data_IF_060123492325
#
_entry.id   IF_060123492325
#
_cell.length_a   1.000
_cell.length_b   1.000
_cell.length_c   1.000
_cell.angle_alpha   90.00
_cell.angle_beta   90.00
_cell.angle_gamma   90.00
#
_symmetry.space_group_name_H-M   'P 1'
#
loop_
_entity.id
_entity.type
_entity.pdbx_description
1 polymer ?
#
# COMPACT_ATOMS: atom_id res chain seq x y z
N UNK A 1 -33.15 5.71 -15.83
CA UNK A 1 -31.26 6.55 -16.17
C UNK A 1 -31.19 6.78 -14.96
N UNK A 2 -29.90 6.40 -14.64
CA UNK A 2 -29.38 7.31 -13.71
C UNK A 2 -28.10 8.32 -13.66
N UNK A 3 -27.97 8.99 -12.27
CA UNK A 3 -27.22 9.72 -12.94
C UNK A 3 -25.72 10.03 -13.68
N UNK A 4 -24.85 8.75 -13.27
CA UNK A 4 -23.61 8.69 -14.35
C UNK A 4 -24.11 7.91 -15.53
N UNK A 5 -25.26 7.31 -16.11
CA UNK A 5 -25.43 7.20 -17.50
C UNK A 5 -26.05 8.40 -17.83
N UNK A 6 -26.48 9.92 -17.32
CA UNK A 6 -27.43 11.02 -17.91
C UNK A 6 -26.31 11.56 -18.34
N UNK A 7 -24.80 11.63 -17.04
CA UNK A 7 -23.57 12.34 -17.29
C UNK A 7 -22.86 11.92 -18.83
N UNK A 8 -22.44 10.47 -18.73
CA UNK A 8 -22.09 9.84 -19.78
C UNK A 8 -22.64 10.41 -21.30
N UNK A 9 -23.85 9.96 -21.17
CA UNK A 9 -24.49 10.67 -22.47
C UNK A 9 -24.40 12.06 -22.88
N UNK A 10 -24.26 12.87 -22.18
CA UNK A 10 -24.13 14.10 -22.33
C UNK A 10 -22.29 14.30 -22.68
N UNK A 11 -21.91 13.47 -22.16
CA UNK A 11 -20.67 13.79 -22.38
C UNK A 11 -19.85 13.67 -24.32
N UNK A 12 -21.14 12.21 -24.31
CA UNK A 12 -21.09 11.82 -25.51
C UNK A 12 -21.60 12.13 -27.09
N UNK A 13 -22.48 13.35 -26.20
CA UNK A 13 -23.59 14.35 -27.09
C UNK A 13 -22.65 15.47 -27.45
N UNK A 14 -21.59 15.69 -26.98
CA UNK A 14 -20.23 16.52 -27.22
C UNK A 14 -20.96 18.21 -26.26
N UNK A 15 -21.39 17.77 -24.76
CA UNK A 15 -21.79 18.77 -24.01
C UNK A 15 -20.56 19.08 -22.89
N UNK A 16 -20.31 20.51 -22.79
CA UNK A 16 -19.27 20.37 -21.71
C UNK A 16 -18.99 19.62 -20.51
N UNK A 17 -18.28 19.32 -19.55
CA UNK A 17 -18.32 18.71 -18.41
C UNK A 17 -18.78 19.79 -17.45
N UNK A 18 -18.91 21.05 -17.41
CA UNK A 18 -19.35 21.84 -16.39
C UNK A 18 -20.60 21.78 -16.75
N UNK A 19 -21.29 21.93 -17.73
CA UNK A 19 -22.43 21.65 -18.49
C UNK A 19 -23.53 20.64 -18.30
N UNK A 20 -22.62 19.34 -18.40
CA UNK A 20 -22.96 17.97 -18.33
C UNK A 20 -23.23 18.17 -16.77
N UNK A 21 -22.54 18.41 -15.75
CA UNK A 21 -22.70 18.37 -14.03
C UNK A 21 -23.63 19.18 -13.76
N UNK A 22 -24.15 20.65 -14.68
CA UNK A 22 -25.48 21.16 -13.75
C UNK A 22 -26.28 21.05 -14.55
N UNK A 23 -26.55 20.31 -15.87
CA UNK A 23 -27.85 19.49 -16.19
C UNK A 23 -28.18 18.64 -15.99
N UNK A 24 -27.04 17.47 -15.74
CA UNK A 24 -27.80 16.58 -14.51
C UNK A 24 -28.14 16.78 -13.04
N UNK A 25 -27.13 17.74 -12.45
CA UNK A 25 -27.71 18.40 -11.27
C UNK A 25 -29.42 18.70 -11.26
N UNK A 26 -29.52 19.37 -12.77
CA UNK A 26 -31.07 19.98 -12.30
C UNK A 26 -32.13 19.18 -12.80
N UNK A 27 -31.30 18.35 -13.74
CA UNK A 27 -32.35 16.77 -13.91
C UNK A 27 -32.73 15.67 -12.48
N UNK A 28 -31.74 16.02 -11.99
CA UNK A 28 -31.70 15.28 -10.79
C UNK A 28 -33.21 15.96 -9.98
N UNK A 29 -32.93 17.28 -9.64
CA UNK A 29 -33.82 17.85 -8.89
C UNK A 29 -35.15 17.93 -9.33
N UNK A 30 -35.26 18.13 -10.92
CA UNK A 30 -36.43 17.61 -11.13
C UNK A 30 -37.37 16.33 -11.48
N UNK A 31 -36.34 15.02 -10.89
CA UNK A 31 -37.02 14.08 -10.62
C UNK A 31 -36.78 13.26 -12.43
N UNK A 32 -36.28 13.72 -13.44
CA UNK A 32 -36.04 13.21 -14.54
C UNK A 32 -35.63 12.13 -14.42
N UNK A 33 -33.91 11.79 -13.68
CA UNK A 33 -33.53 11.08 -13.11
C UNK A 33 -33.12 10.45 -11.86
N UNK A 34 -33.01 9.29 -11.76
CA UNK A 34 -32.47 8.75 -10.56
C UNK A 34 -31.39 8.20 -9.76
N UNK A 35 -30.60 8.86 -8.72
CA UNK A 35 -29.65 8.29 -8.15
C UNK A 35 -29.52 7.06 -7.95
N UNK A 36 -28.67 5.92 -8.50
CA UNK A 36 -28.02 4.84 -7.97
C UNK A 36 -26.83 4.90 -7.20
N UNK A 37 -27.08 4.28 -6.00
CA UNK A 37 -25.44 4.07 -5.55
C UNK A 37 -24.77 3.25 -5.67
N UNK A 38 -23.76 3.08 -5.94
CA UNK A 38 -22.60 1.50 -6.14
C UNK A 38 -23.35 0.26 -5.92
N UNK A 39 -23.82 -0.21 -7.11
CA UNK A 39 -24.17 -1.37 -7.35
C UNK A 39 -25.12 -1.76 -8.90
N UNK A 40 -24.74 -1.91 -9.66
CA UNK A 40 -25.24 -3.64 -10.54
C UNK A 40 -26.51 -2.53 -11.15
N UNK A 41 -25.90 -1.93 -12.58
CA UNK A 41 -26.95 -2.39 -14.09
C UNK A 41 -26.05 -1.17 -14.86
N UNK A 42 -24.80 -1.92 -15.82
CA UNK A 42 -24.11 -1.05 -16.67
C UNK A 42 -24.88 -1.53 -17.95
N UNK A 43 -26.36 -1.27 -18.12
CA UNK A 43 -27.02 -1.53 -18.83
C UNK A 43 -27.76 0.10 -19.07
N UNK A 44 -27.53 0.95 -20.63
CA UNK A 44 -28.05 1.72 -20.59
C UNK A 44 -30.32 1.39 -21.10
N UNK A 45 -30.71 1.71 -20.05
CA UNK A 45 -32.26 1.51 -20.30
C UNK A 45 -32.99 2.98 -20.35
N UNK A 46 -33.22 3.55 -21.52
CA UNK A 46 -33.86 3.99 -21.76
C UNK A 46 -35.20 3.34 -22.19
N UNK A 47 -36.23 3.79 -22.04
CA UNK A 47 -37.68 3.55 -21.80
C UNK A 47 -38.14 3.65 -23.25
N UNK A 48 -38.11 4.70 -23.90
CA UNK A 48 -38.11 5.36 -25.11
C UNK A 48 -37.45 6.45 -26.10
N UNK A 49 -37.44 6.27 -27.34
CA UNK A 49 -36.74 6.88 -28.25
C UNK A 49 -37.06 8.23 -27.52
N UNK A 50 -38.49 8.92 -27.40
CA UNK A 50 -38.88 10.30 -27.40
C UNK A 50 -38.20 11.14 -26.38
N UNK A 51 -38.05 10.40 -24.92
CA UNK A 51 -37.62 10.37 -23.86
C UNK A 51 -36.15 10.20 -24.23
N UNK A 52 -35.26 10.35 -25.37
CA UNK A 52 -34.05 10.42 -25.37
C UNK A 52 -33.85 11.80 -25.73
N UNK A 53 -34.78 11.74 -27.05
CA UNK A 53 -34.87 13.36 -27.70
C UNK A 53 -35.18 14.49 -26.46
N UNK A 54 -35.71 14.11 -25.94
CA UNK A 54 -36.78 15.61 -25.39
C UNK A 54 -35.25 15.90 -23.78
N UNK A 55 -34.44 15.06 -23.83
CA UNK A 55 -33.08 14.86 -22.76
C UNK A 55 -32.52 15.60 -23.57
N UNK A 56 -31.85 15.21 -24.86
CA UNK A 56 -30.69 15.58 -25.44
C UNK A 56 -30.87 17.02 -25.79
N UNK A 57 -32.63 17.75 -25.98
CA UNK A 57 -32.99 19.09 -26.30
C UNK A 57 -33.00 19.28 -24.62
N UNK A 58 -33.26 19.02 -23.56
CA UNK A 58 -33.15 20.13 -22.52
C UNK A 58 -32.10 20.25 -22.18
N UNK A 59 -31.06 19.22 -22.89
CA UNK A 59 -29.59 19.94 -22.70
C UNK A 59 -28.33 20.80 -23.92
N UNK A 60 -29.42 21.21 -24.85
CA UNK A 60 -29.08 22.38 -25.40
C UNK A 60 -28.65 21.16 -26.93
N UNK A 61 -28.60 20.38 -26.79
CA UNK A 61 -27.83 19.23 -27.68
C UNK A 61 -28.72 19.83 -29.25
N UNK A 62 -28.09 19.87 -30.48
CA UNK A 62 -28.45 20.09 -31.98
C UNK A 62 -29.09 18.61 -32.21
N UNK A 63 -30.62 18.90 -32.85
CA UNK A 63 -31.39 18.06 -33.66
C UNK A 63 -30.67 17.04 -33.91
N UNK A 64 -29.86 17.43 -35.10
CA UNK A 64 -28.69 16.34 -36.31
C UNK A 64 -28.18 15.47 -35.18
N UNK A 65 -27.44 16.12 -34.08
CA UNK A 65 -26.62 15.50 -33.18
C UNK A 65 -27.52 14.97 -32.16
N UNK A 66 -28.42 14.61 -31.61
CA UNK A 66 -29.36 14.25 -31.19
C UNK A 66 -30.19 12.95 -31.90
N UNK A 67 -30.59 12.96 -33.17
CA UNK A 67 -30.53 12.25 -34.12
C UNK A 67 -29.86 11.00 -34.23
N UNK A 68 -28.69 11.48 -34.09
CA UNK A 68 -27.23 10.42 -34.48
C UNK A 68 -27.21 9.64 -33.26
N UNK A 69 -27.47 10.03 -31.92
CA UNK A 69 -27.20 9.07 -30.76
C UNK A 69 -27.93 8.60 -30.56
N UNK A 70 -29.62 9.01 -30.82
CA UNK A 70 -30.54 8.07 -30.32
C UNK A 70 -31.17 6.77 -31.23
N UNK A 71 -30.49 7.31 -32.81
CA UNK A 71 -30.14 6.10 -33.61
C UNK A 71 -29.23 5.28 -33.64
N UNK A 72 -27.75 5.20 -32.89
CA UNK A 72 -26.92 4.58 -32.43
C UNK A 72 -27.03 3.73 -31.08
N UNK A 73 -27.90 4.55 -30.42
CA UNK A 73 -28.49 3.87 -29.13
C UNK A 73 -29.87 2.65 -29.85
N UNK A 74 -30.43 3.34 -30.03
CA UNK A 74 -31.17 2.22 -30.55
C UNK A 74 -30.64 0.84 -31.66
N UNK A 75 -29.44 1.28 -31.76
CA UNK A 75 -28.80 -0.18 -32.78
C UNK A 75 -28.00 -0.99 -31.93
N UNK A 76 -27.89 -0.32 -30.47
CA UNK A 76 -27.01 -0.77 -29.76
C UNK A 76 -27.80 -1.28 -28.61
N UNK A 77 -29.16 -1.77 -28.48
CA UNK A 77 -29.85 -1.89 -27.44
C UNK A 77 -30.16 -1.21 -26.49
N UNK A 78 -29.86 -0.33 -26.56
CA UNK A 78 -29.79 0.67 -25.27
C UNK A 78 -31.42 1.51 -25.19
N UNK A 79 -32.31 1.16 -26.42
CA UNK A 79 -33.40 1.45 -25.77
C UNK A 79 -34.82 0.80 -26.50
N UNK A 80 -35.33 0.55 -24.81
CA UNK A 80 -36.28 -0.59 -24.78
C UNK A 80 -37.26 -0.91 -26.08
N UNK A 81 -37.80 0.80 -26.34
CA UNK A 81 -39.11 0.77 -27.49
C UNK A 81 -38.94 1.86 -28.15
N UNK A 82 -39.20 2.02 -29.46
CA UNK A 82 -39.22 3.09 -30.38
C UNK A 82 -40.50 3.74 -29.94
N UNK A 83 -40.74 5.04 -29.56
CA UNK A 83 -41.88 6.06 -29.45
C UNK A 83 -42.70 6.10 -30.73
N UNK A 84 -43.82 6.31 -30.67
CA UNK A 84 -44.95 7.39 -31.45
C UNK A 84 -44.89 8.02 -31.77
N UNK A 85 -44.26 9.16 -31.06
CA UNK A 85 -44.11 10.33 -30.68
C UNK A 85 -43.07 11.43 -31.99
N UNK A 86 -43.62 12.13 -32.64
CA UNK A 86 -43.16 13.39 -33.40
C UNK A 86 -42.22 12.89 -34.76
N UNK A 87 -42.69 12.23 -35.54
CA UNK A 87 -41.80 12.28 -36.74
C UNK A 87 -41.94 13.76 -37.04
N UNK A 88 -40.32 14.61 -36.77
CA UNK A 88 -40.13 15.77 -37.90
C UNK A 88 -40.06 15.45 -39.49
N UNK A 89 -40.75 15.49 -40.34
CA UNK A 89 -40.34 14.64 -42.01
C UNK A 89 -39.15 15.84 -41.81
N UNK A 90 -38.03 15.55 -42.91
CA UNK A 90 -37.23 16.40 -43.33
C UNK A 90 -35.95 16.45 -42.35
N UNK A 91 -35.68 15.12 -42.50
CA UNK A 91 -34.26 14.49 -43.16
C UNK A 91 -33.89 13.50 -44.36
N UNK A 92 -33.98 13.74 -45.30
CA UNK A 92 -33.95 12.03 -46.52
C UNK A 92 -33.04 11.74 -45.76
N UNK A 93 -33.27 10.39 -45.54
CA UNK A 93 -32.42 8.85 -45.18
C UNK A 93 -32.09 8.97 -46.55
N UNK A 94 -31.05 9.23 -46.47
CA UNK A 94 -29.78 8.78 -47.91
C UNK A 94 -29.38 7.13 -46.72
N UNK A 95 -30.58 6.25 -46.71
CA UNK A 95 -30.17 4.91 -47.70
C UNK A 95 -29.46 4.60 -48.53
N UNK A 96 -27.61 5.12 -48.70
CA UNK A 96 -27.01 4.78 -49.57
C UNK A 96 -27.56 2.53 -48.87
N UNK A 97 -28.53 2.77 -49.81
CA UNK A 97 -28.79 0.67 -50.17
C UNK A 97 -27.14 -0.05 -49.30
N UNK A 98 -27.06 -0.56 -48.03
CA UNK A 98 -26.22 -1.39 -47.91
C UNK A 98 -25.68 -2.47 -48.87
N UNK A 99 -24.78 -2.21 -49.78
CA UNK A 99 -24.33 -3.28 -50.98
C UNK A 99 -24.99 -4.76 -50.42
N UNK A 100 -25.73 -5.34 -51.06
CA UNK A 100 -25.98 -6.65 -50.64
C UNK A 100 -24.54 -7.23 -50.94
N UNK A 101 -24.33 -7.60 -49.29
CA UNK A 101 -22.95 -8.34 -49.03
C UNK A 101 -22.80 -9.70 -50.62
N UNK A 102 -22.48 -9.56 -51.86
CA UNK A 102 -22.28 -10.75 -52.28
C UNK A 102 -20.94 -11.98 -51.86
N UNK A 103 -21.69 -11.89 -50.98
CA UNK A 103 -20.95 -13.42 -50.37
C UNK A 103 -21.35 -14.65 -50.97
N UNK A 104 -21.08 -15.80 -51.68
CA UNK A 104 -22.08 -16.55 -51.99
C UNK A 104 -22.41 -17.86 -50.88
N UNK A 105 -23.39 -18.50 -50.26
CA UNK A 105 -23.53 -19.06 -48.94
C UNK A 105 -22.55 -19.86 -48.68
N UNK A 106 -22.21 -20.81 -49.77
CA UNK A 106 -20.74 -21.53 -49.47
C UNK A 106 -19.65 -20.47 -48.20
N UNK A 107 -19.23 -19.70 -49.20
CA UNK A 107 -18.18 -18.92 -48.24
C UNK A 107 -18.47 -18.40 -46.73
N UNK A 108 -19.86 -18.12 -46.55
CA UNK A 108 -20.25 -17.52 -45.62
C UNK A 108 -20.13 -18.74 -44.33
N UNK A 109 -20.71 -20.01 -44.68
CA UNK A 109 -20.72 -21.78 -43.87
C UNK A 109 -19.13 -22.10 -43.94
N UNK A 110 -18.22 -21.76 -44.59
CA UNK A 110 -17.15 -21.85 -44.88
C UNK A 110 -16.15 -21.34 -43.69
N UNK A 111 -16.98 -19.14 -43.35
CA UNK A 111 -16.14 -18.61 -42.46
C UNK A 111 -16.82 -19.08 -41.07
N UNK A 112 -17.86 -19.62 -41.02
CA UNK A 112 -18.55 -19.84 -39.88
C UNK A 112 -17.88 -21.15 -39.37
N UNK A 113 -17.48 -22.16 -40.04
CA UNK A 113 -17.20 -23.20 -39.72
C UNK A 113 -15.16 -23.12 -39.08
N UNK A 114 -14.71 -21.93 -39.90
CA UNK A 114 -13.29 -21.22 -39.27
C UNK A 114 -13.77 -20.69 -37.70
N UNK A 115 -14.21 -19.96 -37.66
CA UNK A 115 -14.96 -19.05 -36.39
C UNK A 115 -15.18 -20.00 -35.50
N UNK A 116 -15.48 -20.92 -35.45
CA UNK A 116 -16.24 -21.99 -35.19
C UNK A 116 -15.05 -22.94 -34.17
N UNK A 117 -13.80 -22.82 -35.12
CA UNK A 117 -12.77 -23.89 -34.75
C UNK A 117 -11.82 -22.72 -33.93
N UNK A 118 -11.84 -21.34 -34.23
CA UNK A 118 -10.88 -20.62 -33.47
C UNK A 118 -11.48 -20.41 -31.93
N UNK A 119 -12.91 -20.31 -31.98
CA UNK A 119 -13.93 -20.57 -31.03
C UNK A 119 -13.34 -21.50 -29.76
N UNK A 120 -13.43 -22.64 -29.91
CA UNK A 120 -12.63 -23.86 -29.69
C UNK A 120 -11.32 -23.51 -29.16
N UNK A 121 -10.59 -23.23 -30.07
CA UNK A 121 -9.13 -22.99 -29.61
C UNK A 121 -8.87 -21.88 -28.61
N UNK A 122 -9.70 -20.67 -28.32
CA UNK A 122 -10.03 -20.00 -27.81
C UNK A 122 -10.14 -20.14 -25.88
N UNK A 123 -11.19 -21.50 -25.92
CA UNK A 123 -11.56 -21.86 -24.95
C UNK A 123 -11.15 -22.90 -24.15
N UNK A 124 -9.97 -23.63 -25.11
CA UNK A 124 -9.02 -24.41 -24.79
C UNK A 124 -7.80 -23.71 -24.40
N UNK A 125 -7.79 -22.12 -24.50
CA UNK A 125 -6.59 -21.58 -23.60
C UNK A 125 -7.56 -20.67 -22.55
N UNK A 126 -8.17 -20.45 -22.51
CA UNK A 126 -9.12 -19.48 -21.47
C UNK A 126 -8.75 -21.15 -20.36
N UNK A 127 -9.07 -22.12 -20.60
CA UNK A 127 -9.36 -23.28 -19.51
C UNK A 127 -7.88 -23.15 -19.29
N UNK A 128 -6.73 -23.17 -19.68
CA UNK A 128 -5.20 -22.98 -19.75
C UNK A 128 -5.06 -22.35 -18.66
N UNK A 129 -5.75 -20.85 -18.73
CA UNK A 129 -5.19 -19.81 -17.90
C UNK A 129 -5.76 -20.12 -16.44
N UNK A 130 -7.07 -20.32 -16.37
CA UNK A 130 -7.83 -20.92 -15.50
C UNK A 130 -7.39 -21.93 -14.65
N UNK A 131 -7.07 -22.76 -15.22
CA UNK A 131 -6.20 -24.18 -14.54
C UNK A 131 -4.73 -23.31 -13.45
N UNK A 132 -4.05 -22.73 -14.63
CA UNK A 132 -3.18 -22.12 -13.87
C UNK A 132 -3.23 -21.27 -12.57
N UNK A 133 -4.14 -20.37 -13.20
CA UNK A 133 -4.40 -19.83 -11.60
C UNK A 133 -4.91 -19.64 -10.44
N UNK A 134 -6.04 -21.02 -10.55
CA UNK A 134 -6.26 -21.47 -9.43
C UNK A 134 -4.89 -22.36 -9.26
N UNK A 135 -4.32 -23.11 -9.26
CA UNK A 135 -3.01 -23.99 -8.86
C UNK A 135 -2.67 -22.35 -8.31
N UNK A 136 -2.10 -21.27 -8.90
CA UNK A 136 -1.48 -19.74 -8.29
C UNK A 136 -2.11 -19.51 -6.93
N UNK A 137 -3.52 -19.47 -7.09
CA UNK A 137 -4.45 -19.19 -5.78
C UNK A 137 -4.26 -20.07 -4.50
N UNK A 138 -4.44 -21.31 -4.91
CA UNK A 138 -4.00 -22.88 -4.17
C UNK A 138 -2.66 -22.34 -3.44
N UNK A 139 -2.02 -22.30 -3.84
CA UNK A 139 -0.28 -21.85 -3.82
C UNK A 139 -0.24 -20.80 -2.82
N UNK A 140 -0.84 -19.13 -3.49
CA UNK A 140 -0.72 -18.62 -2.27
C UNK A 140 -1.48 -18.75 -1.11
N UNK A 141 -2.80 -19.61 -0.99
CA UNK A 141 -3.28 -19.42 0.49
C UNK A 141 -2.73 -20.80 1.10
N UNK A 142 -1.63 -21.34 0.50
CA UNK A 142 -0.66 -22.61 1.47
C UNK A 142 0.33 -21.37 2.25
N UNK A 143 0.65 -20.40 1.12
CA UNK A 143 1.76 -19.55 1.94
C UNK A 143 1.44 -18.84 2.57
N UNK A 144 0.20 -18.30 2.65
CA UNK A 144 -0.64 -17.53 3.59
C UNK A 144 -0.58 -18.14 5.19
N UNK A 145 -0.52 -19.85 4.72
CA UNK A 145 -1.03 -20.84 5.95
C UNK A 145 0.62 -21.10 6.94
N UNK A 146 1.18 -21.35 5.52
CA UNK A 146 2.85 -20.93 6.14
C UNK A 146 3.12 -19.91 7.29
N UNK A 147 2.96 -18.82 6.60
CA UNK A 147 3.65 -17.59 7.38
C UNK A 147 2.64 -16.91 8.60
N UNK A 148 1.20 -17.44 8.65
CA UNK A 148 0.18 -17.33 9.54
C UNK A 148 1.34 -18.34 10.87
N UNK A 149 1.26 -19.42 10.59
CA UNK A 149 1.94 -20.32 11.53
C UNK A 149 3.26 -20.00 12.20
N UNK A 150 4.01 -19.79 10.91
CA UNK A 150 5.49 -18.98 11.78
C UNK A 150 5.21 -17.58 12.54
N UNK A 151 4.13 -16.35 12.43
CA UNK A 151 3.75 -15.58 12.68
C UNK A 151 3.17 -16.22 14.52
N UNK A 152 2.52 -16.71 14.63
CA UNK A 152 2.36 -17.27 15.82
C UNK A 152 3.30 -18.03 16.83
N UNK A 153 4.05 -18.53 16.02
CA UNK A 153 5.49 -19.15 16.78
C UNK A 153 6.79 -17.87 17.21
N UNK A 154 6.89 -17.13 15.98
CA UNK A 154 7.57 -15.86 16.75
C UNK A 154 6.71 -14.94 17.46
N UNK A 155 5.06 -14.73 17.78
CA UNK A 155 4.38 -13.81 18.61
C UNK A 155 4.73 -14.80 20.36
N UNK A 156 4.86 -15.93 19.76
CA UNK A 156 5.07 -16.52 21.09
C UNK A 156 6.23 -16.44 21.83
N UNK A 157 7.42 -16.76 20.83
CA UNK A 157 8.73 -16.58 21.28
C UNK A 157 9.21 -15.34 21.81
N UNK A 158 8.45 -14.46 21.05
CA UNK A 158 8.51 -12.75 21.52
C UNK A 158 7.84 -12.55 22.73
N UNK A 159 6.72 -13.37 23.26
CA UNK A 159 6.25 -13.40 24.79
C UNK A 159 6.68 -13.71 25.43
N UNK A 160 7.79 -15.44 25.34
CA UNK A 160 8.87 -15.69 26.39
C UNK A 160 9.96 -15.23 26.38
N UNK A 161 10.34 -14.36 25.77
CA UNK A 161 11.44 -13.43 25.84
C UNK A 161 11.60 -12.37 26.72
N UNK A 162 9.97 -11.83 26.46
CA UNK A 162 10.08 -10.82 27.59
C UNK A 162 9.69 -11.35 29.18
N UNK A 163 9.29 -11.87 29.29
CA UNK A 163 8.73 -13.11 30.67
C UNK A 163 10.44 -13.36 30.76
N UNK A 164 11.22 -13.66 30.50
CA UNK A 164 12.44 -13.86 30.91
C UNK A 164 13.06 -13.17 31.35
N UNK A 165 13.00 -11.99 30.32
CA UNK A 165 13.63 -10.29 30.05
C UNK A 165 13.19 -10.05 31.75
N UNK A 166 11.92 -10.05 31.75
CA UNK A 166 11.35 -9.34 33.22
C UNK A 166 11.99 -10.22 34.20
N UNK A 167 12.04 -11.70 34.53
CA UNK A 167 12.25 -12.69 35.76
C UNK A 167 13.37 -11.99 35.60
N UNK A 168 15.10 -11.90 34.69
CA UNK A 168 16.17 -11.94 34.75
C UNK A 168 16.56 -10.38 35.46
N UNK A 169 15.55 -9.29 35.01
CA UNK A 169 15.69 -7.98 35.57
C UNK A 169 14.99 -8.01 37.42
N UNK A 170 14.04 -8.60 37.71
CA UNK A 170 13.58 -8.78 38.88
C UNK A 170 15.06 -9.26 39.81
N UNK A 171 15.57 -10.87 39.43
CA UNK A 171 16.45 -11.22 39.76
C UNK A 171 17.82 -10.41 40.33
N UNK A 172 17.90 -9.59 39.11
CA UNK A 172 19.06 -8.64 39.48
C UNK A 172 18.83 -7.34 40.28
N UNK A 173 17.44 -6.93 40.38
CA UNK A 173 17.11 -5.89 40.93
C UNK A 173 17.28 -6.43 42.80
N UNK A 174 16.83 -7.96 42.40
CA UNK A 174 16.70 -8.45 44.15
C UNK A 174 18.17 -8.49 44.49
N UNK A 175 19.17 -9.01 43.81
CA UNK A 175 20.79 -9.28 43.79
C UNK A 175 21.64 -7.98 44.12
N UNK A 176 21.01 -6.62 43.40
CA UNK A 176 21.84 -5.59 43.93
C UNK A 176 20.96 -5.07 44.94
N UNK A 177 19.94 -5.31 45.34
CA UNK A 177 19.11 -5.15 46.82
C UNK A 177 20.05 -5.87 47.89
N UNK A 178 20.15 -7.22 47.39
CA UNK A 178 21.07 -8.04 48.66
C UNK A 178 22.47 -7.20 48.70
N UNK A 179 23.36 -6.76 47.80
CA UNK A 179 24.84 -6.47 48.09
C UNK A 179 24.41 -5.09 48.48
N UNK A 180 24.10 -4.25 48.32
CA UNK A 180 23.56 -3.15 48.90
C UNK A 180 23.31 -3.12 50.46
N UNK A 181 22.49 -4.04 51.05
CA UNK A 181 22.54 -4.79 52.09
C UNK A 181 23.72 -5.43 52.78
N UNK A 182 24.42 -5.71 51.71
CA UNK A 182 25.53 -6.54 52.79
C UNK A 182 27.27 -5.53 52.47
N UNK A 183 26.83 -4.68 51.62
CA UNK A 183 27.98 -3.48 52.00
C UNK A 183 27.45 -3.01 52.86
N UNK A 184 26.13 -2.48 53.46
CA UNK A 184 25.80 -1.69 54.36
C UNK A 184 25.91 -1.95 55.34
N UNK A 185 25.67 -3.72 55.49
CA UNK A 185 26.27 -4.09 56.89
C UNK A 185 27.75 -4.25 57.25
N UNK A 186 28.88 -4.38 56.11
CA UNK A 186 30.28 -4.44 56.04
C UNK A 186 30.61 -2.98 56.19
N UNK A 187 30.28 -1.91 56.06
CA UNK A 187 30.26 -0.31 56.21
C UNK A 187 29.91 -0.33 57.79
N UNK A 188 28.84 -0.89 58.39
CA UNK A 188 28.24 -0.71 60.06
C UNK A 188 29.35 -1.58 60.72
N UNK A 189 29.95 -2.57 60.77
CA UNK A 189 31.21 -3.54 60.85
C UNK A 189 31.85 -2.89 61.25
N UNK A 190 32.57 -2.02 60.00
CA UNK A 190 33.85 -0.98 60.84
C UNK A 190 33.90 0.05 61.43
N UNK A 191 32.79 0.20 61.67
CA UNK A 191 32.26 1.59 62.46
C UNK A 191 32.92 1.53 63.79
N UNK A 192 33.29 0.70 64.80
CA UNK A 192 33.65 0.10 65.81
C UNK A 192 35.49 0.43 66.05
N UNK A 193 36.21 0.79 65.99
CA UNK A 193 37.45 1.33 66.32
C UNK A 193 37.85 2.86 65.16
N UNK A 194 37.83 3.82 66.17
CA UNK A 194 38.65 5.33 66.22
C UNK A 194 40.11 5.02 66.25
N UNK A 195 40.62 4.58 65.52
CA UNK A 195 42.58 4.75 65.15
C UNK A 195 42.85 4.26 64.08
N UNK A 196 42.57 4.91 62.98
CA UNK A 196 44.14 4.93 61.81
C UNK A 196 43.29 6.03 60.53
N UNK A 197 43.31 7.31 61.42
CA UNK A 197 43.03 8.34 60.40
C UNK A 197 44.55 7.63 59.36
N UNK A 198 44.29 7.14 57.95
CA UNK A 198 44.96 7.16 56.26
C UNK A 198 44.02 7.84 55.78
N UNK A 199 44.77 8.74 55.44
CA UNK A 199 44.43 9.68 54.60
C UNK A 199 43.30 8.98 53.07
N UNK A 200 42.38 9.51 53.59
CA UNK A 200 41.08 9.50 52.51
C UNK A 200 41.75 10.50 51.46
N UNK A 201 42.23 9.59 50.08
CA UNK A 201 42.39 10.69 49.10
C UNK A 201 41.05 10.98 48.59
N UNK A 202 40.29 12.11 48.80
CA UNK A 202 39.59 12.90 48.14
C UNK A 202 39.37 12.80 46.28
N UNK A 203 39.03 11.85 45.69
CA UNK A 203 39.20 11.85 43.79
C UNK A 203 39.19 13.35 43.85
N UNK A 204 40.46 14.14 43.69
CA UNK A 204 40.53 15.44 42.55
C UNK A 204 40.03 14.90 41.34
N UNK A 205 38.95 15.77 40.33
CA UNK A 205 38.39 15.46 39.44
C UNK A 205 39.24 16.30 38.22
N UNK A 206 40.63 15.08 38.33
CA UNK A 206 41.22 14.80 36.90
C UNK A 206 41.11 13.96 36.23
N UNK A 207 39.90 13.69 35.45
CA UNK A 207 39.39 12.83 34.71
C UNK A 207 40.12 12.52 33.61
N UNK A 208 41.09 11.72 34.10
CA UNK A 208 41.37 11.00 32.55
C UNK A 208 40.85 9.89 32.09
N UNK A 209 39.68 10.07 31.22
CA UNK A 209 38.74 9.10 30.44
C UNK A 209 39.72 7.91 30.47
N UNK A 210 39.69 7.06 31.11
CA UNK A 210 40.01 5.45 30.76
C UNK A 210 39.73 4.67 29.70
N UNK A 211 40.15 5.38 28.64
CA UNK A 211 39.46 4.58 27.16
C UNK A 211 39.63 3.11 27.05
N UNK A 212 40.84 2.66 27.64
CA UNK A 212 41.11 1.30 28.01
C UNK A 212 39.79 0.53 28.98
N UNK A 213 39.35 1.16 29.99
CA UNK A 213 38.07 0.22 30.71
C UNK A 213 37.00 0.89 30.07
N UNK A 214 37.05 2.31 29.64
CA UNK A 214 35.54 2.21 28.67
C UNK A 214 34.90 1.08 27.49
N UNK A 215 36.29 0.82 27.08
CA UNK A 215 36.33 -0.50 26.24
C UNK A 215 36.19 -1.83 26.60
N UNK A 216 36.20 -2.25 27.97
CA UNK A 216 36.53 -3.29 28.62
C UNK A 216 37.50 -4.21 28.09
N UNK A 217 38.43 -3.05 27.61
CA UNK A 217 40.23 -3.47 27.60
C UNK A 217 40.79 -3.90 28.71
N UNK A 218 41.99 -4.60 28.76
CA UNK A 218 42.91 -4.76 29.66
C UNK A 218 43.37 -3.57 30.23
N UNK A 219 43.97 -3.06 31.32
CA UNK A 219 44.61 -1.82 31.70
C UNK A 219 46.11 -1.45 31.57
N UNK A 220 46.79 -2.69 30.51
CA UNK A 220 47.63 -3.03 30.00
C UNK A 220 47.41 -2.77 27.86
N UNK A 221 46.28 -2.93 27.57
CA UNK A 221 46.21 -3.16 26.11
C UNK A 221 47.02 -1.76 25.24
N UNK A 222 47.22 -2.13 24.59
CA UNK A 222 48.09 -1.26 24.04
C UNK A 222 47.51 -0.14 23.01
N UNK A 223 47.59 1.00 22.16
CA UNK A 223 47.19 2.05 22.08
C UNK A 223 46.55 1.58 20.66
N UNK A 224 47.03 0.59 20.42
CA UNK A 224 46.86 -0.08 19.27
C UNK A 224 45.76 -0.69 19.07
N UNK A 225 45.45 -1.44 20.47
CA UNK A 225 44.96 -2.38 20.23
C UNK A 225 42.99 -1.57 21.34
N UNK A 226 43.31 -0.19 21.07
CA UNK A 226 42.31 0.76 21.78
C UNK A 226 41.35 0.86 20.23
N UNK A 227 42.47 1.50 19.16
CA UNK A 227 42.15 1.72 18.16
C UNK A 227 41.05 1.00 17.38
N UNK A 228 41.60 -0.38 17.54
CA UNK A 228 41.18 -1.21 16.39
C UNK A 228 39.62 -2.05 17.38
N UNK A 229 39.35 -1.63 18.54
CA UNK A 229 38.20 -1.37 19.29
C UNK A 229 37.25 -0.74 18.76
N UNK A 230 37.64 0.33 19.01
CA UNK A 230 36.99 1.92 18.55
C UNK A 230 36.51 0.96 17.09
N UNK A 231 37.73 1.07 16.22
CA UNK A 231 36.96 0.85 14.61
C UNK A 231 36.38 -0.18 14.26
N UNK A 232 36.31 -1.53 15.10
CA UNK A 232 35.19 -2.58 15.08
C UNK A 232 33.77 -1.94 16.11
N UNK A 233 33.71 -1.23 16.63
CA UNK A 233 32.79 -1.00 17.15
C UNK A 233 31.91 0.36 16.30
N UNK A 234 32.71 1.21 15.53
CA UNK A 234 31.87 2.16 14.25
C UNK A 234 31.94 1.10 13.48
N UNK A 235 32.10 -0.12 12.86
CA UNK A 235 31.57 -0.07 12.20
C UNK A 235 30.48 -1.28 12.62
N UNK A 236 30.33 -1.76 13.37
CA UNK A 236 29.09 -2.62 13.74
C UNK A 236 28.29 -1.54 14.21
N UNK A 237 27.88 -0.26 14.66
CA UNK A 237 27.62 0.82 15.00
C UNK A 237 27.10 1.61 13.75
N UNK A 238 27.67 1.30 12.70
CA UNK A 238 27.12 2.13 11.78
C UNK A 238 25.75 2.28 11.05
N UNK A 239 25.24 3.23 10.68
CA UNK A 239 23.75 3.21 10.32
C UNK A 239 23.66 2.78 8.96
N UNK A 240 24.39 2.65 8.09
CA UNK A 240 24.33 2.05 6.91
C UNK A 240 24.33 0.12 6.85
N UNK A 241 24.70 0.06 8.14
CA UNK A 241 24.64 -1.55 8.77
C UNK A 241 23.41 -2.23 9.25
N UNK A 242 22.36 -0.94 9.74
CA UNK A 242 21.37 -1.16 10.69
C UNK A 242 21.51 -1.32 11.97
N UNK A 243 23.05 -0.47 12.24
CA UNK A 243 23.05 0.13 13.43
C UNK A 243 22.23 1.41 13.70
N UNK A 244 22.82 1.91 15.42
CA UNK A 244 21.88 2.95 16.05
C UNK A 244 22.81 4.06 15.64
N UNK A 245 22.22 5.17 14.78
CA UNK A 245 23.12 6.45 14.67
C UNK A 245 23.62 7.42 15.88
N UNK A 246 22.45 6.91 17.12
CA UNK A 246 23.22 8.22 17.92
C UNK A 246 24.22 7.67 18.63
N UNK A 247 24.10 6.12 18.75
CA UNK A 247 25.56 5.10 18.95
C UNK A 247 27.02 5.38 18.53
N UNK A 248 26.66 5.79 17.21
CA UNK A 248 27.34 5.51 16.42
C UNK A 248 28.45 6.84 16.33
N UNK A 249 27.21 8.17 16.96
CA UNK A 249 28.29 9.41 16.91
C UNK A 249 28.64 9.70 18.23
N UNK A 250 28.27 8.99 19.12
CA UNK A 250 28.73 9.21 20.51
C UNK A 250 29.87 8.17 20.25
N UNK A 251 30.18 6.93 20.07
CA UNK A 251 31.70 6.21 19.86
C UNK A 251 32.56 7.10 18.72
N UNK A 252 31.99 7.24 17.89
CA UNK A 252 32.43 8.43 16.85
C UNK A 252 33.29 9.39 17.73
N UNK A 253 32.78 10.77 18.72
CA UNK A 253 33.30 11.75 19.50
C UNK A 253 34.51 10.93 20.31
N UNK A 254 34.08 9.61 20.75
CA UNK A 254 35.29 9.52 21.86
C UNK A 254 36.63 8.52 21.01
N UNK A 255 36.24 8.16 19.70
CA UNK A 255 37.53 8.01 19.25
C UNK A 255 37.94 8.79 18.42
N UNK A 256 37.93 10.19 17.97
CA UNK A 256 38.28 11.17 17.78
C UNK A 256 39.02 12.12 18.87
N UNK A 257 38.04 11.65 20.26
CA UNK A 257 38.99 12.59 21.30
C UNK A 257 40.24 11.59 21.74
N UNK A 258 40.05 9.97 21.71
CA UNK A 258 41.38 9.33 21.68
C UNK A 258 42.36 9.51 20.83
N UNK A 259 42.20 9.46 19.83
CA UNK A 259 43.07 9.75 18.29
C UNK A 259 43.62 11.40 18.63
N UNK A 260 43.11 11.85 18.99
CA UNK A 260 43.75 13.66 19.45
C UNK A 260 44.53 13.40 20.61
N UNK A 261 44.43 12.46 21.25
CA UNK A 261 44.94 12.31 23.02
C UNK A 261 46.44 11.45 22.60
N UNK A 262 46.40 11.00 21.88
CA UNK A 262 47.40 9.81 21.17
C UNK A 262 48.79 10.78 20.35
N UNK A 263 47.83 11.51 19.37
CA UNK A 263 49.08 12.59 19.09
C UNK A 263 49.51 13.64 19.50
N UNK A 264 48.97 13.92 20.46
CA UNK A 264 49.43 14.85 21.58
C UNK A 264 50.48 15.11 22.21
N UNK A 265 50.72 13.35 22.29
CA UNK A 265 52.04 12.69 23.31
C UNK A 265 52.80 12.66 21.86
#
# INVERSE_FOLDING_TARGET
MNTDQAFELLIEAGVTEDTSIQTVRRWFRERKITYKGSGQDTGYILNNTDQAFHLLKDAGVADSTAVQIVRRMLREGQIEKVGSGIQKPTYPLKESASKPLTNRPSDLDMMIRQLKVKLKAQDEHIKGIEHLHQTSIARLIQQIDILKKDLMKLEKEKSEFQMETKKLLKENIDLTNELLKIKGELFKGKQKDPEFEEKVHTPSPSHTIDYRQKLGLSKMASDKEVLTRYKKLLKITHPDHGGNASAFHFIKTDYDQFRHSINLK
#
